data_IF_877637088541
#
_entry.id   IF_877637088541
#
_cell.length_a   1.000
_cell.length_b   1.000
_cell.length_c   1.000
_cell.angle_alpha   90.00
_cell.angle_beta   90.00
_cell.angle_gamma   90.00
#
_symmetry.space_group_name_H-M   'P 1'
#
loop_
_entity.id
_entity.type
_entity.pdbx_description
1 polymer ?
#
# COMPACT_ATOMS: atom_id res chain seq x y z
N UNK A 1 26.88 -9.91 7.48
CA UNK A 1 25.93 -8.23 7.00
C UNK A 1 24.32 -8.04 7.92
N UNK A 2 24.46 -6.93 9.00
CA UNK A 2 23.50 -6.84 9.22
C UNK A 2 22.27 -5.91 8.43
N UNK A 3 21.50 -6.89 8.17
CA UNK A 3 20.30 -5.81 7.57
C UNK A 3 19.30 -5.20 8.12
N UNK A 4 19.82 -3.63 8.36
CA UNK A 4 19.08 -2.98 8.88
C UNK A 4 18.05 -2.19 7.87
N UNK A 5 16.77 -2.10 8.19
CA UNK A 5 15.84 -1.75 7.61
C UNK A 5 16.02 -0.25 7.59
N UNK A 6 16.08 0.85 6.52
CA UNK A 6 15.48 1.99 6.68
C UNK A 6 14.53 2.62 7.06
N UNK A 7 14.21 3.77 7.92
CA UNK A 7 12.98 4.12 8.13
C UNK A 7 13.31 5.73 7.38
N UNK A 8 12.07 6.07 6.85
CA UNK A 8 11.22 7.41 6.41
C UNK A 8 10.28 7.68 6.46
N UNK A 9 9.56 8.67 7.08
CA UNK A 9 8.28 9.05 7.34
C UNK A 9 8.09 10.64 5.79
N UNK A 10 6.83 10.10 5.39
CA UNK A 10 6.71 11.39 4.06
C UNK A 10 4.61 11.24 4.00
N UNK A 11 4.59 12.88 4.04
CA UNK A 11 3.07 13.13 4.34
C UNK A 11 2.38 12.41 2.84
N UNK A 12 1.34 11.73 3.07
CA UNK A 12 1.20 11.20 2.18
C UNK A 12 0.18 11.70 1.33
N UNK A 13 -0.03 13.15 1.08
CA UNK A 13 -0.17 14.14 -0.26
C UNK A 13 1.18 13.64 -1.12
N UNK A 14 2.35 13.70 -0.79
CA UNK A 14 3.99 13.54 -1.49
C UNK A 14 4.25 12.45 -1.40
N UNK A 15 3.91 11.83 -0.73
CA UNK A 15 3.81 10.26 -0.87
C UNK A 15 3.12 9.52 -2.28
N UNK A 16 1.64 9.97 -2.58
CA UNK A 16 0.74 9.64 -3.75
C UNK A 16 1.69 10.15 -5.02
N UNK A 17 2.23 11.36 -4.76
CA UNK A 17 2.88 11.87 -5.82
C UNK A 17 4.38 11.13 -6.61
N UNK A 18 4.95 11.00 -5.01
CA UNK A 18 5.95 10.26 -5.52
C UNK A 18 5.98 8.99 -6.12
N UNK A 19 4.50 8.18 -5.75
CA UNK A 19 4.37 7.04 -6.19
C UNK A 19 3.92 6.69 -7.16
N UNK A 20 3.12 7.54 -8.49
CA UNK A 20 2.77 8.02 -9.59
C UNK A 20 4.40 8.41 -10.25
N UNK A 21 5.22 8.96 -9.74
CA UNK A 21 6.31 9.68 -10.79
C UNK A 21 7.32 8.46 -10.63
N UNK A 22 7.95 7.73 -9.30
CA UNK A 22 8.80 7.13 -8.83
C UNK A 22 8.50 6.16 -8.29
N UNK A 23 7.83 5.28 -8.54
CA UNK A 23 7.22 3.79 -7.60
C UNK A 23 8.38 3.43 -6.99
N UNK A 24 9.70 2.98 -8.02
CA UNK A 24 10.54 2.15 -7.69
C UNK A 24 11.55 2.88 -6.61
N UNK A 25 11.16 3.65 -5.62
CA UNK A 25 11.67 4.36 -4.41
C UNK A 25 11.27 3.54 -3.09
N UNK A 26 9.98 2.92 -3.23
CA UNK A 26 9.12 2.22 -2.62
C UNK A 26 9.27 0.79 -2.13
N UNK A 27 9.83 0.66 -0.98
CA UNK A 27 9.76 -1.18 -0.37
C UNK A 27 8.54 -1.41 0.28
N UNK A 28 8.63 -0.91 1.26
CA UNK A 28 7.31 -1.32 2.31
C UNK A 28 6.48 0.00 2.68
N UNK A 29 5.26 0.25 2.60
CA UNK A 29 4.66 1.05 3.32
C UNK A 29 3.68 1.06 4.34
N UNK A 30 3.75 1.51 5.37
CA UNK A 30 2.80 1.05 6.33
C UNK A 30 2.22 2.84 6.87
N UNK A 31 0.96 2.43 7.04
CA UNK A 31 0.19 3.86 6.98
C UNK A 31 -1.15 3.47 8.00
N UNK A 32 -1.34 4.78 8.67
CA UNK A 32 -2.95 4.34 9.15
C UNK A 32 -4.02 3.74 7.93
N UNK A 33 -5.50 3.66 8.90
CA UNK A 33 -6.34 2.71 7.88
C UNK A 33 -6.85 3.78 6.87
N UNK A 34 -6.83 4.65 7.06
CA UNK A 34 -7.94 5.63 6.15
C UNK A 34 -6.79 6.33 4.63
N UNK A 35 -5.37 6.07 5.43
CA UNK A 35 -4.25 6.60 4.78
C UNK A 35 -3.73 5.37 3.64
N UNK A 36 -3.66 4.46 4.04
CA UNK A 36 -3.70 2.54 3.49
C UNK A 36 -4.63 2.46 2.39
N UNK A 37 -5.97 3.23 2.40
CA UNK A 37 -6.88 3.39 1.54
C UNK A 37 -6.44 3.88 0.08
N UNK A 38 -6.13 5.38 0.48
CA UNK A 38 -5.74 6.38 -0.40
C UNK A 38 -4.50 6.42 -1.28
N UNK A 39 -3.74 5.26 -0.57
CA UNK A 39 -2.24 5.43 -1.28
C UNK A 39 -2.37 4.28 -1.73
N UNK A 40 -3.27 2.96 -1.60
CA UNK A 40 -3.39 1.76 -2.23
C UNK A 40 -4.28 2.09 -3.90
N UNK A 41 -5.49 3.44 -3.58
CA UNK A 41 -5.93 3.40 -4.70
C UNK A 41 -5.03 3.79 -5.99
N UNK A 42 -4.31 5.17 -5.20
CA UNK A 42 -3.40 5.91 -6.17
C UNK A 42 -2.36 4.28 -6.44
N UNK A 43 -1.66 3.94 -6.02
CA UNK A 43 -0.78 2.50 -6.42
C UNK A 43 -1.77 1.65 -7.87
N UNK A 44 -3.25 1.17 -7.23
CA UNK A 44 -3.68 0.37 -8.20
C UNK A 44 -4.35 1.09 -9.39
N UNK A 45 -4.44 2.95 -9.64
CA UNK A 45 -4.82 3.47 -10.71
C UNK A 45 -3.95 3.91 -11.22
N UNK A 46 -2.40 4.12 -11.04
CA UNK A 46 -1.48 5.01 -11.14
C UNK A 46 0.07 3.99 -11.77
N UNK A 47 0.06 2.64 -11.43
CA UNK A 47 1.19 1.78 -11.34
C UNK A 47 0.74 0.48 -12.24
N UNK A 48 -0.16 -0.20 -11.55
CA UNK A 48 -0.73 -1.25 -11.51
C UNK A 48 -1.96 -1.08 -13.40
N UNK A 49 -1.96 -0.41 -13.38
CA UNK A 49 -3.08 0.01 -14.69
C UNK A 49 -4.41 -0.72 -15.05
N UNK A 50 -5.04 -1.49 -13.78
CA UNK A 50 -5.84 -2.28 -13.76
C UNK A 50 -6.98 -2.11 -12.47
N UNK A 51 -6.64 -1.19 -11.76
CA UNK A 51 -7.16 -0.55 -10.25
C UNK A 51 -7.25 -1.35 -9.32
N UNK A 52 -8.24 -1.27 -8.52
CA UNK A 52 -7.77 -2.08 -7.02
C UNK A 52 -8.16 -3.62 -7.88
N UNK A 53 -9.62 -4.08 -8.72
CA UNK A 53 -9.47 -5.34 -8.93
C UNK A 53 -8.44 -6.24 -9.18
N UNK A 54 -7.55 -5.99 -9.56
CA UNK A 54 -6.35 -6.61 -10.34
C UNK A 54 -5.36 -7.30 -9.04
N UNK A 55 -5.45 -6.81 -8.24
CA UNK A 55 -4.72 -6.46 -6.93
C UNK A 55 -4.50 -7.34 -5.84
N UNK A 56 -4.32 -8.25 -5.55
CA UNK A 56 -4.28 -9.27 -4.94
C UNK A 56 -4.43 -8.49 -3.36
N UNK A 57 -5.11 -8.97 -2.14
CA UNK A 57 -5.02 -8.19 -0.74
C UNK A 57 -5.39 -8.96 0.32
N UNK A 58 -4.70 -9.40 1.54
CA UNK A 58 -5.25 -10.14 2.66
C UNK A 58 -4.63 -8.63 4.03
N UNK A 59 -5.73 -9.32 4.70
CA UNK A 59 -5.81 -8.56 5.96
C UNK A 59 -5.73 -9.68 7.19
N UNK A 60 -4.52 -9.41 7.93
CA UNK A 60 -4.07 -10.70 8.84
C UNK A 60 -4.40 -10.04 10.00
N UNK A 61 -5.19 -10.59 10.80
CA UNK A 61 -5.20 -10.87 12.48
C UNK A 61 -4.43 -11.87 12.77
N UNK A 62 -4.64 -11.68 14.65
CA UNK A 62 -4.39 -12.58 15.59
C UNK A 62 -4.41 -14.34 15.11
N UNK A 63 -6.03 -14.06 15.74
CA UNK A 63 -6.57 -15.70 15.19
C UNK A 63 -6.87 -16.13 13.78
N UNK A 64 -6.95 -15.01 12.98
CA UNK A 64 -7.58 -15.31 11.36
C UNK A 64 -6.85 -14.26 10.44
N UNK A 65 -7.18 -14.70 8.90
CA UNK A 65 -6.64 -14.07 8.07
C UNK A 65 -7.89 -14.18 7.09
N UNK A 66 -7.95 -13.15 6.29
CA UNK A 66 -8.62 -13.25 5.09
C UNK A 66 -8.02 -12.60 3.67
N UNK A 67 -8.41 -13.55 2.61
CA UNK A 67 -7.32 -13.04 1.59
C UNK A 67 -8.75 -12.34 0.53
N UNK A 68 -9.00 -11.46 -0.06
CA UNK A 68 -9.46 -11.15 -1.18
C UNK A 68 -9.28 -10.62 -2.46
N UNK A 69 -9.70 -9.97 -3.11
CA UNK A 69 -9.51 -9.99 -4.77
C UNK A 69 -10.14 -8.46 -4.39
N UNK A 70 -9.07 -7.48 -4.68
CA UNK A 70 -9.37 -6.06 -4.87
C UNK A 70 -9.28 -5.49 -3.50
N UNK A 71 -7.79 -5.22 -3.30
CA UNK A 71 -6.91 -4.10 -1.65
C UNK A 71 -7.94 -3.02 -1.62
N UNK A 72 -8.86 -3.41 -0.42
CA UNK A 72 -10.08 -2.57 0.05
C UNK A 72 -9.44 -3.26 1.68
N UNK A 73 -8.66 -1.67 2.13
CA UNK A 73 -8.18 -1.59 3.34
C UNK A 73 -9.51 -1.09 4.01
N UNK A 74 -10.27 -1.71 3.72
CA UNK A 74 -11.77 -1.13 4.46
C UNK A 74 -12.03 -1.91 5.03
N UNK A 75 -12.02 -3.34 5.10
CA UNK A 75 -12.71 -4.65 6.08
C UNK A 75 -11.63 -5.28 7.02
N UNK A 76 -11.85 -4.04 7.86
CA UNK A 76 -11.47 -4.67 9.35
C UNK A 76 -12.90 -4.66 10.39
#
# INVERSE_FOLDING_TARGET
>A
MLLRIKYNEIIVYNCCMQLVSKPEQFDVMVTPNLYGNLVANTAAAGIAGGGTGVMPGGNVGQDHAVFEQGFAHGIQ
#
